data_IF_624535769621
#
_entry.id   IF_624535769621
#
_cell.length_a   1.000
_cell.length_b   1.000
_cell.length_c   1.000
_cell.angle_alpha   90.00
_cell.angle_beta   90.00
_cell.angle_gamma   90.00
#
_symmetry.space_group_name_H-M   'P 1'
#
loop_
_entity.id
_entity.type
_entity.pdbx_description
1 polymer ?
#
# COMPACT_ATOMS: atom_id res chain seq x y z
N UNK A 1 20.52 -3.31 -31.97
CA UNK A 1 18.95 -3.34 -32.12
C UNK A 1 18.04 -4.33 -31.58
N UNK A 2 18.13 -5.43 -30.98
CA UNK A 2 17.42 -6.09 -30.21
C UNK A 2 17.10 -5.82 -28.62
N UNK A 3 17.83 -4.83 -27.96
CA UNK A 3 17.56 -3.76 -26.84
C UNK A 3 16.04 -2.81 -26.83
N UNK A 4 15.98 -2.25 -29.02
CA UNK A 4 14.90 -1.42 -28.36
C UNK A 4 13.59 -1.74 -28.16
N UNK A 5 13.18 -3.26 -28.62
CA UNK A 5 11.92 -4.08 -29.05
C UNK A 5 11.49 -4.40 -27.60
N UNK A 6 12.92 -5.09 -26.57
CA UNK A 6 12.19 -4.85 -25.15
C UNK A 6 11.92 -3.64 -24.81
N UNK A 7 12.62 -2.60 -24.57
CA UNK A 7 12.14 -1.13 -23.44
C UNK A 7 11.13 -0.64 -24.47
N UNK A 8 10.60 -0.88 -25.52
CA UNK A 8 9.28 -0.50 -25.88
C UNK A 8 7.99 -1.41 -25.13
N UNK A 9 8.62 -2.91 -25.41
CA UNK A 9 7.52 -4.00 -25.33
C UNK A 9 7.08 -3.62 -23.47
N UNK A 10 7.89 -3.31 -22.88
CA UNK A 10 8.09 -2.73 -21.12
C UNK A 10 6.87 -1.63 -21.21
N UNK A 11 7.26 -0.34 -21.64
CA UNK A 11 6.55 0.72 -22.04
C UNK A 11 5.33 0.30 -22.09
N UNK A 12 5.24 0.00 -23.05
CA UNK A 12 3.73 -0.72 -23.63
C UNK A 12 2.44 -1.43 -22.14
N UNK A 13 3.23 -2.39 -21.72
CA UNK A 13 2.93 -3.05 -20.76
C UNK A 13 2.73 -2.33 -19.65
N UNK A 14 3.60 -1.62 -19.11
CA UNK A 14 3.50 -0.40 -18.14
C UNK A 14 2.25 0.33 -18.44
N UNK A 15 1.82 0.51 -19.37
CA UNK A 15 1.38 1.61 -19.82
C UNK A 15 -0.39 1.29 -19.94
N UNK A 16 -0.32 -0.21 -20.00
CA UNK A 16 -1.72 -0.91 -20.17
C UNK A 16 -2.29 -1.40 -18.73
N UNK A 17 -0.77 -1.27 -17.72
CA UNK A 17 -1.46 -2.01 -16.32
C UNK A 17 -1.82 -0.38 -15.44
N UNK A 18 -0.97 1.22 -16.20
CA UNK A 18 -1.53 1.79 -15.56
C UNK A 18 -2.90 2.49 -15.87
N UNK A 19 -3.51 2.22 -16.74
CA UNK A 19 -4.21 2.70 -17.74
C UNK A 19 -5.80 1.27 -16.90
N UNK A 20 -5.05 0.28 -16.42
CA UNK A 20 -5.89 -0.63 -15.34
C UNK A 20 -6.37 -0.52 -13.94
N UNK A 21 -5.17 -0.08 -13.58
CA UNK A 21 -5.67 0.49 -12.03
C UNK A 21 -6.13 2.02 -12.43
N UNK A 22 -5.73 2.77 -12.89
CA UNK A 22 -6.89 3.73 -13.00
C UNK A 22 -8.35 4.10 -13.47
N UNK A 23 -8.74 2.35 -14.03
CA UNK A 23 -10.14 2.15 -14.82
C UNK A 23 -10.38 1.34 -13.60
N UNK A 24 -9.80 0.66 -12.45
CA UNK A 24 -10.47 -0.04 -11.45
C UNK A 24 -10.61 1.27 -9.99
N UNK A 25 -9.60 1.70 -10.36
CA UNK A 25 -10.00 3.08 -9.17
C UNK A 25 -11.35 3.82 -9.40
N UNK A 26 -11.27 4.05 -10.61
CA UNK A 26 -12.87 4.85 -11.13
C UNK A 26 -13.74 4.44 -10.84
N UNK A 27 -13.58 3.08 -11.20
CA UNK A 27 -15.38 1.93 -10.84
C UNK A 27 -15.14 2.48 -9.07
N UNK A 28 -14.38 1.84 -8.55
CA UNK A 28 -14.26 1.39 -6.98
C UNK A 28 -14.85 2.95 -6.50
N UNK A 29 -14.68 4.10 -6.66
CA UNK A 29 -15.10 5.45 -6.74
C UNK A 29 -16.24 5.70 -6.71
N UNK A 30 -16.57 5.33 -8.42
CA UNK A 30 -18.37 5.41 -8.63
C UNK A 30 -19.46 4.43 -8.01
N UNK A 31 -18.59 3.49 -7.51
CA UNK A 31 -19.46 2.20 -6.66
C UNK A 31 -19.76 2.35 -5.19
N UNK A 32 -18.58 3.83 -4.87
CA UNK A 32 -18.48 3.38 -3.38
C UNK A 32 -18.01 2.49 -2.44
N UNK A 33 -16.72 1.57 -3.47
CA UNK A 33 -15.72 0.52 -2.94
C UNK A 33 -14.75 1.35 -2.50
N UNK A 34 -14.51 1.37 -1.06
CA UNK A 34 -12.92 1.69 -0.74
C UNK A 34 -12.21 0.70 -0.15
N UNK A 35 -11.36 0.24 -0.56
CA UNK A 35 -10.44 -0.92 0.30
C UNK A 35 -8.64 -0.59 0.07
N UNK A 36 -8.16 -1.23 1.02
CA UNK A 36 -7.28 -1.27 1.01
C UNK A 36 -5.98 -1.27 0.09
N UNK A 37 -6.68 -2.36 -0.97
CA UNK A 37 -5.90 -2.33 -2.40
C UNK A 37 -6.22 -1.07 -3.57
N UNK A 38 -7.53 -0.87 -2.96
CA UNK A 38 -8.18 0.32 -3.87
C UNK A 38 -7.55 1.58 -3.51
N UNK A 39 -7.22 1.82 -1.82
CA UNK A 39 -6.11 3.21 -1.48
C UNK A 39 -4.99 2.70 -2.17
N UNK A 40 -4.10 1.58 -2.50
CA UNK A 40 -2.62 1.22 -2.98
C UNK A 40 -2.94 1.70 -4.44
N UNK A 41 -3.76 1.02 -4.80
CA UNK A 41 -3.72 1.66 -6.65
C UNK A 41 -4.23 3.07 -6.73
N UNK A 42 -4.90 3.46 -5.86
CA UNK A 42 -5.35 5.48 -6.35
C UNK A 42 -3.88 5.94 -6.27
N UNK A 43 -3.39 6.00 -5.09
CA UNK A 43 -2.05 6.46 -4.20
C UNK A 43 -0.52 6.13 -5.06
N UNK A 44 -0.75 4.82 -5.94
CA UNK A 44 0.40 4.38 -7.01
C UNK A 44 1.66 4.30 -5.85
N UNK A 45 1.19 3.20 -4.77
CA UNK A 45 1.66 3.10 -4.04
C UNK A 45 2.90 2.03 -4.62
N UNK A 46 4.27 1.88 -3.85
CA UNK A 46 5.35 1.23 -4.38
C UNK A 46 4.93 -0.49 -3.74
N UNK A 47 5.24 -1.68 -3.91
CA UNK A 47 5.33 -2.23 -3.73
C UNK A 47 5.75 -2.88 -2.38
N UNK A 48 7.12 -2.14 -2.46
CA UNK A 48 8.09 -2.57 -0.89
C UNK A 48 7.41 -1.52 0.10
N UNK A 49 6.82 -0.22 -0.10
CA UNK A 49 6.10 0.39 0.71
C UNK A 49 4.97 -0.28 1.26
N UNK A 50 4.32 -0.89 0.35
CA UNK A 50 3.37 -1.53 0.47
C UNK A 50 3.29 -2.69 1.47
N UNK A 51 4.65 -3.28 1.59
CA UNK A 51 4.96 -4.98 2.17
C UNK A 51 5.24 -4.28 3.28
N UNK A 52 5.93 -2.93 3.62
CA UNK A 52 6.52 -2.33 4.99
C UNK A 52 5.66 -2.23 5.86
N UNK A 53 4.39 -1.26 5.32
CA UNK A 53 2.92 -1.60 6.40
C UNK A 53 2.56 -2.48 6.90
N UNK A 54 2.35 -3.68 5.44
CA UNK A 54 2.11 -5.23 6.16
C UNK A 54 3.04 -5.51 6.95
N UNK A 55 4.21 -5.71 7.05
CA UNK A 55 5.40 -6.56 8.00
C UNK A 55 5.15 -5.27 9.19
N UNK A 56 5.08 -3.86 9.44
CA UNK A 56 5.36 -3.01 10.66
C UNK A 56 3.56 -3.47 11.37
N UNK A 57 2.77 -3.54 10.38
CA UNK A 57 1.36 -3.62 11.04
C UNK A 57 1.12 -4.99 11.72
N UNK A 58 1.39 -6.43 11.14
CA UNK A 58 1.91 -7.99 11.95
C UNK A 58 2.48 -7.86 13.03
N UNK A 59 3.47 -6.78 13.21
CA UNK A 59 4.68 -7.32 13.88
C UNK A 59 3.46 -6.17 15.57
N UNK A 60 3.04 -5.35 14.95
CA UNK A 60 2.56 -4.42 15.97
C UNK A 60 0.86 -4.69 16.21
N UNK A 61 0.03 -5.94 15.35
CA UNK A 61 -0.86 -5.86 15.49
C UNK A 61 -2.06 -6.09 16.68
N UNK A 62 -1.67 -6.60 17.77
CA UNK A 62 -2.15 -6.09 19.07
C UNK A 62 -2.10 -5.42 20.08
N UNK A 63 -1.14 -3.85 19.25
CA UNK A 63 -1.60 -2.99 19.94
C UNK A 63 -1.56 -1.83 19.21
N UNK A 64 -1.92 -1.96 17.78
CA UNK A 64 -2.27 -1.01 16.15
C UNK A 64 -3.15 -0.49 16.30
N UNK A 65 -4.45 -0.49 17.11
CA UNK A 65 -5.63 0.36 17.63
C UNK A 65 -5.21 1.44 18.44
N UNK A 66 -3.94 1.09 19.43
CA UNK A 66 -3.73 2.27 20.30
C UNK A 66 -2.16 2.99 19.86
N UNK A 67 -1.70 2.68 18.94
CA UNK A 67 -0.90 3.47 18.46
C UNK A 67 -1.13 5.04 17.93
N UNK A 68 -0.34 5.83 18.68
CA UNK A 68 -0.90 7.68 17.68
C UNK A 68 0.27 7.74 16.13
N UNK A 69 -0.48 8.08 15.43
CA UNK A 69 0.18 8.54 14.12
C UNK A 69 1.99 9.10 14.41
N UNK A 70 2.59 9.07 15.20
CA UNK A 70 3.59 9.69 15.03
C UNK A 70 4.21 8.37 14.97
N UNK A 71 4.10 7.15 16.11
CA UNK A 71 4.21 6.12 16.09
C UNK A 71 4.07 5.15 14.92
N UNK A 72 3.41 4.83 14.40
CA UNK A 72 2.70 4.28 13.61
C UNK A 72 3.69 5.24 12.12
N UNK A 73 3.77 6.22 11.81
CA UNK A 73 4.72 6.65 10.66
C UNK A 73 6.35 6.66 10.50
N UNK A 74 6.54 5.95 12.27
CA UNK A 74 8.15 6.05 12.36
C UNK A 74 7.97 4.36 12.57
N UNK A 75 7.55 3.69 13.29
CA UNK A 75 7.52 1.92 13.14
C UNK A 75 7.68 1.55 11.17
N UNK A 76 6.76 2.61 10.62
CA UNK A 76 6.54 2.02 9.10
C UNK A 76 7.80 2.51 8.59
N UNK A 77 8.29 3.43 8.82
CA UNK A 77 9.37 4.07 8.31
C UNK A 77 10.89 3.32 8.70
N UNK A 78 10.81 3.19 9.88
CA UNK A 78 12.24 2.22 10.16
C UNK A 78 11.58 0.70 9.89
N UNK A 79 11.10 0.19 9.14
CA UNK A 79 10.72 -0.71 8.90
C UNK A 79 11.09 -1.17 7.46
N UNK A 80 11.04 0.31 6.44
CA UNK A 80 10.41 0.33 5.36
C UNK A 80 12.01 0.44 5.38
N UNK A 81 12.72 1.27 5.84
CA UNK A 81 14.28 1.72 5.80
C UNK A 81 15.22 0.31 6.04
N UNK A 82 15.07 -0.43 6.77
CA UNK A 82 16.03 -1.34 7.40
C UNK A 82 15.34 -2.37 6.18
N UNK A 83 14.14 -2.77 5.87
CA UNK A 83 14.45 -3.91 4.69
C UNK A 83 14.90 -3.40 3.15
N UNK A 84 14.65 -2.09 3.03
CA UNK A 84 14.90 -1.69 1.95
C UNK A 84 16.04 -0.20 1.46
N UNK A 85 17.33 -0.92 2.38
CA UNK A 85 18.30 0.65 2.36
C UNK A 85 18.64 1.16 1.30
N UNK A 86 18.65 1.28 0.17
CA UNK A 86 18.68 1.47 -1.06
C UNK A 86 17.78 2.76 -1.97
N UNK A 87 16.51 2.98 -0.69
CA UNK A 87 15.07 2.96 -1.07
C UNK A 87 15.02 4.41 -0.43
N UNK A 88 14.09 5.44 -0.85
CA UNK A 88 13.63 6.11 0.03
C UNK A 88 12.04 6.58 0.46
N UNK A 89 11.63 6.20 1.60
CA UNK A 89 10.26 6.77 1.63
C UNK A 89 9.77 8.37 1.08
N UNK A 90 8.81 7.57 0.41
CA UNK A 90 7.86 8.55 -0.54
C UNK A 90 6.34 9.36 -0.41
N UNK A 91 5.67 7.99 0.34
CA UNK A 91 4.16 7.80 0.28
C UNK A 91 4.44 9.46 1.66
N UNK A 92 2.97 9.75 1.23
CA UNK A 92 2.42 11.11 1.77
C UNK A 92 1.98 10.27 3.52
N UNK A 93 1.83 10.86 4.76
CA UNK A 93 1.56 10.63 5.59
C UNK A 93 -0.18 10.36 5.72
N UNK A 94 -0.51 10.75 5.28
CA UNK A 94 -1.95 11.52 5.25
C UNK A 94 -2.57 9.76 4.27
N UNK A 95 -1.63 9.24 3.16
CA UNK A 95 -1.81 8.05 2.97
C UNK A 95 -1.82 6.89 3.62
N UNK A 96 -0.43 7.04 3.96
CA UNK A 96 -0.25 5.79 5.50
C UNK A 96 -1.05 5.53 6.52
N UNK A 97 -1.79 7.11 6.85
CA UNK A 97 -2.74 6.64 7.98
C UNK A 97 -4.06 5.91 7.17
N UNK A 98 -3.98 6.31 6.92
CA UNK A 98 -5.15 5.75 5.60
C UNK A 98 -5.71 4.17 5.72
N UNK A 99 -4.00 3.92 5.17
CA UNK A 99 -3.60 2.32 5.15
C UNK A 99 -3.41 1.57 5.69
N UNK A 100 -2.84 2.18 7.00
CA UNK A 100 -3.28 1.65 8.65
C UNK A 100 -4.62 1.63 9.29
N UNK A 101 -5.37 2.55 9.11
CA UNK A 101 -6.72 2.35 9.61
C UNK A 101 -7.50 1.20 8.25
N UNK A 102 -6.93 1.05 7.20
CA UNK A 102 -8.02 -0.25 7.02
C UNK A 102 -7.25 -2.00 6.99
N UNK A 103 -5.87 -1.74 7.47
CA UNK A 103 -5.26 -2.82 7.84
C UNK A 103 -5.75 -3.53 9.07
N UNK A 104 -5.95 -2.23 10.38
CA UNK A 104 -6.64 -2.19 11.55
C UNK A 104 -8.16 -2.31 11.44
N UNK A 105 -8.71 -2.05 10.48
CA UNK A 105 -10.40 -2.77 10.14
C UNK A 105 -10.45 -4.43 9.68
N UNK A 106 -9.52 -4.34 8.92
CA UNK A 106 -9.37 -6.27 8.43
C UNK A 106 -9.12 -7.21 9.65
N UNK A 107 -7.79 -6.39 10.46
CA UNK A 107 -7.47 -7.40 11.50
C UNK A 107 -8.60 -7.96 12.25
N UNK A 108 -9.57 -6.43 12.86
CA UNK A 108 -10.54 -6.83 13.69
C UNK A 108 -11.51 -7.29 13.40
N UNK A 109 -12.21 -7.12 11.86
CA UNK A 109 -13.31 -8.12 10.97
C UNK A 109 -13.08 -9.84 11.20
N UNK A 110 -11.11 -10.03 10.81
CA UNK A 110 -11.00 -11.44 11.15
C UNK A 110 -10.93 -11.77 12.37
N UNK A 111 -10.72 -11.27 13.81
CA UNK A 111 -11.19 -11.21 14.84
C UNK A 111 -12.33 -11.94 15.69
N UNK A 112 -13.43 -11.01 14.96
CA UNK A 112 -14.98 -11.10 15.07
C UNK A 112 -15.34 -12.27 14.70
N UNK A 113 -15.05 -12.91 13.75
CA UNK A 113 -15.32 -14.25 12.73
C UNK A 113 -14.90 -14.98 13.22
N UNK A 114 -14.19 -15.32 14.58
CA UNK A 114 -13.40 -16.41 14.93
C UNK A 114 -14.20 -16.66 16.37
N UNK A 115 -15.36 -15.69 16.99
CA UNK A 115 -15.81 -15.88 18.49
C UNK A 115 -17.09 -16.03 17.48
#
# INVERSE_FOLDING_TARGET
MTGMYDDRFYEELRTGISWLSEAIAFLSEANGVESYEICLLKNKVEPEEAKAIENAFFLNARNANSLVDAEIERIVIDTFTKENPRFSWRMSRDVLMELWTYQVQRYDALKSSKD
#
